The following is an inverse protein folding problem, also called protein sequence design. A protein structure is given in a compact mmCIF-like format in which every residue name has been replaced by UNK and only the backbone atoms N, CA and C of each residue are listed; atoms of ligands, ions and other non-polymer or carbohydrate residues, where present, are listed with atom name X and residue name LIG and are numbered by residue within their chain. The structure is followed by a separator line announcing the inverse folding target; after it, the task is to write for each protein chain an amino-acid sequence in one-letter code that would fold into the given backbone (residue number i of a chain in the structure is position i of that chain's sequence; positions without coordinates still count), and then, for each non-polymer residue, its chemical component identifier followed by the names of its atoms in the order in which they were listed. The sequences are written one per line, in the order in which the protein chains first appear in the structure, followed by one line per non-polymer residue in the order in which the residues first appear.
data_IF_043474670038
#
_entry.id   IF_043474670038
#
_cell.length_a   1.000
_cell.length_b   1.000
_cell.length_c   1.000
_cell.angle_alpha   90.00
_cell.angle_beta   90.00
_cell.angle_gamma   90.00
#
_symmetry.space_group_name_H-M   'P 1'
#
loop_
_entity.id
_entity.type
_entity.pdbx_description
1 polymer ?
#
# COMPACT_ATOMS: atom_id res chain seq x y z
N UNK A 1 -1.23 10.30 3.85
CA UNK A 1 -1.41 8.79 3.13
C UNK A 1 -0.66 7.96 3.98
N UNK A 2 -1.24 6.89 3.87
CA UNK A 2 -0.91 6.10 4.20
C UNK A 2 -0.41 4.66 3.48
N UNK A 3 0.34 3.81 3.02
CA UNK A 3 0.33 3.00 2.14
C UNK A 3 0.63 1.10 2.74
N UNK A 4 -0.21 0.67 2.89
CA UNK A 4 0.15 -1.11 2.86
C UNK A 4 0.39 -2.08 1.65
N UNK A 5 1.37 -2.82 1.55
CA UNK A 5 1.78 -3.38 0.82
C UNK A 5 1.92 -4.56 1.09
N UNK A 6 0.60 -5.79 0.68
CA UNK A 6 0.76 -7.12 0.58
C UNK A 6 0.86 -8.09 -0.89
N UNK A 7 1.08 -9.27 -0.56
CA UNK A 7 1.67 -10.35 -1.47
C UNK A 7 2.97 -10.56 -1.40
N UNK A 8 3.70 -10.22 -2.49
CA UNK A 8 4.88 -10.62 -2.57
C UNK A 8 5.99 -9.57 -2.84
N UNK A 9 7.40 -10.01 -2.60
CA UNK A 9 8.93 -8.67 -3.03
C UNK A 9 8.71 -7.51 -3.75
N UNK A 10 7.53 -8.51 -5.00
CA UNK A 10 7.13 -6.97 -6.08
C UNK A 10 6.40 -6.21 -5.53
N UNK A 11 5.56 -6.56 -5.00
CA UNK A 11 4.81 -5.66 -4.67
C UNK A 11 4.87 -4.31 -3.54
N UNK A 12 6.45 -4.86 -2.90
CA UNK A 12 6.83 -4.19 -2.03
C UNK A 12 7.73 -3.13 -3.08
N UNK A 13 8.57 -3.81 -3.73
CA UNK A 13 9.45 -2.84 -4.51
C UNK A 13 8.60 -1.83 -5.62
N UNK A 14 7.45 -2.15 -5.64
CA UNK A 14 6.72 -1.45 -6.83
C UNK A 14 5.72 -0.09 -5.95
N UNK A 15 5.56 -0.53 -4.56
CA UNK A 15 5.24 0.32 -3.02
C UNK A 15 6.35 1.13 -3.05
N UNK A 16 7.76 0.98 -3.14
CA UNK A 16 8.99 1.76 -2.88
C UNK A 16 9.00 2.80 -4.10
N UNK A 17 8.63 2.06 -5.07
CA UNK A 17 8.78 3.14 -6.83
C UNK A 17 7.39 4.13 -6.86
N UNK A 18 6.48 3.90 -6.23
CA UNK A 18 5.03 4.78 -6.19
C UNK A 18 5.78 5.67 -4.96
N UNK A 19 6.10 5.55 -3.89
CA UNK A 19 6.30 6.77 -2.74
C UNK A 19 7.61 7.45 -3.00
N UNK A 20 8.45 6.99 -4.18
CA UNK A 20 9.56 7.58 -4.61
C UNK A 20 9.08 8.96 -5.51
N UNK A 21 8.32 8.08 -6.24
CA UNK A 21 7.82 9.10 -7.51
C UNK A 21 7.04 10.19 -6.60
N UNK A 22 5.75 10.03 -5.34
CA UNK A 22 5.30 11.06 -4.32
C UNK A 22 6.27 12.15 -3.90
N UNK A 23 7.73 11.91 -3.67
CA UNK A 23 8.37 12.62 -2.85
C UNK A 23 8.23 14.13 -3.19
N UNK A 24 7.96 14.53 -4.70
CA UNK A 24 7.81 15.43 -4.93
C UNK A 24 6.21 15.72 -5.40
N UNK A 25 5.08 15.46 -4.48
CA UNK A 25 3.90 15.43 -4.67
C UNK A 25 3.68 16.53 -3.40
N UNK A 26 2.27 16.44 -3.28
CA UNK A 26 1.75 17.65 -2.09
C UNK A 26 1.32 16.37 -1.18
N UNK A 27 1.65 14.97 -1.22
CA UNK A 27 1.27 13.95 -0.60
C UNK A 27 2.41 13.75 1.19
N UNK A 28 1.66 14.03 1.76
CA UNK A 28 2.53 13.54 3.37
C UNK A 28 2.34 12.25 3.42
N UNK A 29 3.48 11.20 3.48
CA UNK A 29 3.03 9.70 3.43
C UNK A 29 3.77 9.98 5.75
N UNK A 30 2.36 9.02 5.99
CA UNK A 30 2.20 8.75 6.93
C UNK A 30 2.31 7.18 7.43
N UNK A 31 2.61 7.16 8.87
CA UNK A 31 3.46 5.71 9.20
C UNK A 31 2.25 4.81 9.92
N UNK A 32 1.20 5.81 10.80
CA UNK A 32 0.33 5.30 10.89
C UNK A 32 -1.29 5.11 10.14
N UNK A 33 -1.67 4.30 10.10
CA UNK A 33 -2.91 4.32 8.89
C UNK A 33 -3.77 4.93 9.28
N UNK A 34 -3.90 4.70 11.06
CA UNK A 34 -5.18 6.32 11.63
C UNK A 34 -5.17 7.41 11.70
N UNK A 35 -4.19 7.96 11.38
CA UNK A 35 -3.79 9.12 11.57
C UNK A 35 -3.56 9.69 9.74
N UNK A 36 -3.78 8.79 8.65
CA UNK A 36 -3.91 9.07 7.29
C UNK A 36 -5.24 9.51 7.10
N UNK A 37 -4.85 10.81 6.03
CA UNK A 37 -6.66 10.94 5.03
C UNK A 37 -6.92 9.69 4.27
N UNK A 38 -6.02 9.24 3.86
CA UNK A 38 -6.29 8.32 3.00
C UNK A 38 -5.42 7.13 2.70
N UNK A 39 -5.80 5.46 2.51
CA UNK A 39 -4.98 4.64 2.44
C UNK A 39 -4.94 3.99 1.34
N UNK A 40 -3.73 3.96 0.80
CA UNK A 40 -3.28 3.16 0.10
C UNK A 40 -2.77 1.37 0.08
N UNK A 41 -4.04 0.38 -0.45
CA UNK A 41 -3.75 -0.77 -0.42
C UNK A 41 -3.18 -1.51 -1.62
N UNK A 42 -2.02 -1.64 -2.00
CA UNK A 42 -1.24 -2.24 -2.84
C UNK A 42 -1.26 -4.08 -2.83
N UNK A 43 -2.29 -4.76 -3.69
CA UNK A 43 -1.42 -6.62 -3.66
C UNK A 43 -1.48 -6.83 -4.86
N UNK A 44 -1.68 -8.70 -4.25
CA UNK A 44 -1.18 -9.51 -5.97
C UNK A 44 -2.66 -9.87 -6.61
N UNK A 45 -3.15 -9.45 -7.36
CA UNK A 45 -4.38 -10.10 -8.05
C UNK A 45 -3.99 -11.36 -8.52
N UNK A 46 -3.28 -12.61 -8.64
CA UNK A 46 -2.71 -13.47 -8.86
C UNK A 46 -2.87 -14.79 -7.50
N UNK A 47 -2.32 -13.85 -6.47
CA UNK A 47 -1.98 -14.98 -5.52
C UNK A 47 -3.46 -14.87 -4.70
N UNK A 48 -4.02 -16.28 -4.46
CA UNK A 48 -5.30 -16.27 -3.73
C UNK A 48 -4.98 -15.78 -1.82
N UNK A 49 -4.06 -15.85 -1.64
CA UNK A 49 -3.63 -15.58 0.19
C UNK A 49 -3.62 -13.69 -0.22
N UNK A 50 -2.86 -13.28 -0.97
CA UNK A 50 -2.78 -11.94 -1.19
C UNK A 50 -4.05 -11.55 -1.19
N UNK A 51 -4.86 -12.10 -2.01
CA UNK A 51 -6.34 -11.68 -2.36
C UNK A 51 -7.36 -11.60 -1.14
N UNK A 52 -7.17 -12.77 -0.31
CA UNK A 52 -7.86 -12.87 1.33
C UNK A 52 -6.85 -11.74 1.94
N UNK A 53 -5.94 -11.86 2.28
CA UNK A 53 -5.44 -10.46 2.81
C UNK A 53 -6.03 -9.00 2.89
N UNK A 54 -6.20 -8.49 1.47
CA UNK A 54 -6.60 -7.62 1.08
C UNK A 54 -8.11 -7.39 1.20
N UNK A 55 -8.62 -7.94 1.39
CA UNK A 55 -10.17 -8.31 1.80
C UNK A 55 -9.78 -8.02 2.90
N UNK A 56 -9.66 -8.81 3.87
CA UNK A 56 -9.17 -8.62 5.61
C UNK A 56 -9.11 -6.93 6.08
N UNK A 57 -7.79 -6.55 5.12
CA UNK A 57 -7.59 -5.53 5.04
C UNK A 57 -8.34 -4.30 5.08
N UNK A 58 -9.72 -4.41 4.57
CA UNK A 58 -10.30 -3.30 3.97
C UNK A 58 -11.73 -3.32 4.29
N UNK A 59 -12.38 -4.44 5.43
CA UNK A 59 -13.31 -4.62 6.09
C UNK A 59 -12.90 -4.85 7.60
#
# INVERSE_FOLDING_TARGET
MHLISLGCAKNLVDSEILLGGLKHSQYDVIDEPDEADTIIVNTCGFLDIAREESVDTIL
#
